data_IF_243766972474
#
_entry.id   IF_243766972474
#
_cell.length_a   1.000
_cell.length_b   1.000
_cell.length_c   1.000
_cell.angle_alpha   90.00
_cell.angle_beta   90.00
_cell.angle_gamma   90.00
#
_symmetry.space_group_name_H-M   'P 1'
#
loop_
_entity.id
_entity.type
_entity.pdbx_description
1 polymer ?
#
# COMPACT_ATOMS: atom_id res chain seq x y z
N UNK A 1 -16.16 -2.64 -19.34
CA UNK A 1 -17.24 -2.35 -18.59
C UNK A 1 -16.27 -3.08 -16.77
N UNK A 2 -15.36 -1.82 -16.63
CA UNK A 2 -14.47 -2.46 -15.59
C UNK A 2 -15.10 -2.20 -13.72
N UNK A 3 -15.23 -3.24 -13.38
CA UNK A 3 -15.38 -3.07 -12.05
C UNK A 3 -13.96 -3.00 -11.19
N UNK A 4 -13.59 -2.21 -10.57
CA UNK A 4 -12.64 -2.07 -9.85
C UNK A 4 -12.40 -3.24 -8.27
N UNK A 5 -11.51 -3.45 -8.69
CA UNK A 5 -11.15 -4.92 -7.47
C UNK A 5 -10.31 -3.41 -6.51
N UNK A 6 -11.01 -3.44 -5.16
CA UNK A 6 -10.74 -3.16 -4.15
C UNK A 6 -9.31 -3.55 -3.38
N UNK A 7 -8.13 -3.06 -3.68
CA UNK A 7 -7.13 -2.90 -3.01
C UNK A 7 -7.30 -1.62 -1.74
N UNK A 8 -8.11 -1.95 -1.18
CA UNK A 8 -8.21 -0.76 0.37
C UNK A 8 -7.90 -1.32 1.67
N UNK A 9 -6.82 -1.30 2.18
CA UNK A 9 -6.40 -1.54 3.33
C UNK A 9 -7.27 -0.19 3.68
N UNK A 10 -8.48 0.38 4.33
CA UNK A 10 -8.76 0.91 5.12
C UNK A 10 -9.40 1.02 6.27
N UNK A 11 -8.65 0.92 7.65
CA UNK A 11 -9.50 1.22 8.73
C UNK A 11 -10.21 2.08 8.89
N UNK A 12 -11.75 2.22 9.20
CA UNK A 12 -12.87 3.31 9.55
C UNK A 12 -12.77 3.36 10.76
N UNK A 13 -12.64 4.57 11.57
CA UNK A 13 -13.15 4.35 12.99
C UNK A 13 -13.89 6.02 13.07
N UNK A 14 -14.99 5.66 13.09
CA UNK A 14 -16.45 6.61 13.50
C UNK A 14 -15.87 7.00 15.07
N UNK A 15 -15.94 8.32 15.54
CA UNK A 15 -16.37 9.03 16.96
C UNK A 15 -15.86 10.25 16.85
N UNK A 16 -17.70 10.76 16.80
CA UNK A 16 -17.64 12.08 17.34
C UNK A 16 -17.79 12.53 18.72
N UNK A 17 -17.52 13.11 19.00
CA UNK A 17 -18.18 14.15 20.10
C UNK A 17 -17.88 15.40 20.51
N UNK A 18 -19.18 16.23 20.28
CA UNK A 18 -19.30 18.08 20.96
C UNK A 18 -18.35 18.16 22.26
N UNK A 19 -17.98 19.29 22.62
CA UNK A 19 -18.47 20.29 24.08
C UNK A 19 -17.80 21.26 23.97
N UNK A 20 -18.21 22.26 23.83
CA UNK A 20 -18.52 23.52 24.63
C UNK A 20 -17.30 23.89 25.49
N UNK A 21 -16.68 25.15 25.32
CA UNK A 21 -17.59 26.22 25.95
C UNK A 21 -16.70 27.10 27.36
N UNK A 22 -16.63 28.29 27.28
CA UNK A 22 -16.05 29.01 28.71
C UNK A 22 -14.78 29.68 27.90
N UNK A 23 -15.26 30.83 27.94
CA UNK A 23 -14.93 32.61 28.97
C UNK A 23 -13.77 32.53 29.79
N UNK A 24 -12.56 33.24 29.84
CA UNK A 24 -13.00 34.98 29.48
C UNK A 24 -11.93 35.26 31.53
N UNK A 25 -11.58 36.41 31.01
CA UNK A 25 -11.35 37.19 32.37
C UNK A 25 -9.59 37.40 32.46
N UNK A 26 -9.02 37.93 32.83
CA UNK A 26 -8.88 39.15 33.97
C UNK A 26 -7.29 39.19 33.42
N UNK A 27 -7.21 40.77 33.11
CA UNK A 27 -5.55 41.46 33.23
C UNK A 27 -5.43 41.66 34.48
N UNK A 28 -4.05 41.58 35.01
CA UNK A 28 -3.41 41.20 36.63
C UNK A 28 -2.04 41.51 35.88
N UNK A 29 -1.36 42.79 35.74
CA UNK A 29 -0.28 43.22 36.06
C UNK A 29 0.85 43.14 37.31
N UNK A 30 1.75 42.39 37.31
CA UNK A 30 2.70 42.63 38.47
C UNK A 30 4.38 42.60 38.33
N UNK A 31 5.14 43.98 38.28
CA UNK A 31 6.16 44.20 38.63
C UNK A 31 7.31 43.00 38.85
N UNK A 32 8.05 42.98 37.70
CA UNK A 32 9.72 42.59 37.81
C UNK A 32 10.14 43.22 39.09
N UNK A 33 11.14 42.30 40.02
CA UNK A 33 11.99 42.63 40.44
C UNK A 33 13.33 40.76 40.46
N UNK A 34 14.18 41.34 39.64
CA UNK A 34 15.17 40.39 40.02
C UNK A 34 16.24 39.45 38.20
N UNK A 35 17.25 39.80 38.07
CA UNK A 35 18.46 39.59 37.52
C UNK A 35 18.37 38.03 37.03
N UNK A 36 17.65 37.96 36.18
CA UNK A 36 17.92 36.37 35.34
C UNK A 36 18.67 36.47 34.68
N UNK A 37 19.68 35.73 35.15
CA UNK A 37 20.75 35.90 33.68
C UNK A 37 20.36 35.10 32.76
N UNK A 38 19.98 35.49 31.30
CA UNK A 38 19.66 34.89 30.37
C UNK A 38 20.62 33.52 29.92
N UNK A 39 19.75 32.62 29.82
CA UNK A 39 20.41 31.14 29.48
C UNK A 39 21.49 31.55 27.93
N UNK A 40 22.42 31.84 28.14
CA UNK A 40 23.48 32.45 27.22
C UNK A 40 23.28 30.27 26.11
N UNK A 41 22.07 30.66 25.22
CA UNK A 41 22.39 29.26 24.10
C UNK A 41 23.48 29.30 23.39
N UNK A 42 24.53 28.92 24.01
CA UNK A 42 26.15 28.23 23.26
C UNK A 42 25.18 27.59 22.03
N UNK A 43 25.25 28.27 21.28
CA UNK A 43 25.75 27.34 19.64
C UNK A 43 26.35 26.03 19.90
N UNK A 44 25.77 24.77 19.12
CA UNK A 44 26.29 24.02 19.37
C UNK A 44 27.66 24.19 18.84
N UNK A 45 28.91 23.47 19.95
CA UNK A 45 30.18 23.66 18.82
C UNK A 45 30.08 23.00 17.60
N UNK A 46 30.41 23.69 16.53
CA UNK A 46 30.49 23.83 15.21
C UNK A 46 32.34 22.51 15.00
N UNK A 47 32.42 22.46 15.68
CA UNK A 47 33.86 21.47 15.58
C UNK A 47 33.96 20.46 15.58
N UNK A 48 32.45 19.78 15.60
CA UNK A 48 32.40 17.98 15.08
C UNK A 48 33.11 17.68 13.74
N UNK A 49 33.61 16.89 14.08
CA UNK A 49 34.69 15.40 12.79
C UNK A 49 33.52 15.84 11.80
N UNK A 50 33.36 16.01 10.53
CA UNK A 50 32.37 15.48 9.65
C UNK A 50 32.26 13.87 9.19
N UNK A 51 32.92 13.52 9.99
CA UNK A 51 32.56 12.16 10.21
C UNK A 51 31.69 11.56 11.12
N UNK A 52 31.82 12.09 11.68
CA UNK A 52 31.84 12.03 13.09
C UNK A 52 29.33 12.38 13.01
N UNK A 53 29.47 13.82 12.77
CA UNK A 53 28.39 14.47 12.47
C UNK A 53 27.64 13.77 11.46
N UNK A 54 28.23 12.99 10.03
CA UNK A 54 27.48 11.83 9.28
C UNK A 54 27.03 11.12 10.06
N UNK A 55 28.13 9.97 10.82
CA UNK A 55 27.82 8.86 12.01
C UNK A 55 26.47 8.99 12.69
N UNK A 56 26.16 10.52 13.46
CA UNK A 56 25.26 10.78 13.64
C UNK A 56 23.81 10.98 13.20
N UNK A 57 23.98 11.71 11.99
CA UNK A 57 22.84 11.60 11.38
C UNK A 57 22.39 10.31 10.60
N UNK A 58 22.86 9.27 10.44
CA UNK A 58 22.90 7.91 9.97
C UNK A 58 22.01 7.36 10.90
N UNK A 59 22.96 7.38 12.59
CA UNK A 59 22.31 6.88 13.60
C UNK A 59 20.55 7.09 13.65
N UNK A 60 20.56 8.31 13.38
CA UNK A 60 18.68 8.99 13.79
C UNK A 60 18.17 8.50 12.22
N UNK A 61 18.21 9.03 11.10
CA UNK A 61 17.92 7.98 10.24
C UNK A 61 17.46 6.43 10.28
N UNK A 62 18.31 5.87 11.05
CA UNK A 62 18.09 4.56 10.93
C UNK A 62 16.91 4.44 12.30
N UNK A 63 17.10 4.96 12.88
CA UNK A 63 16.03 4.79 13.92
C UNK A 63 14.53 5.43 13.06
N UNK A 64 14.44 6.58 12.61
CA UNK A 64 13.54 7.06 11.90
C UNK A 64 13.01 6.05 11.14
N UNK A 65 13.46 5.48 10.21
CA UNK A 65 13.56 3.89 9.08
C UNK A 65 12.12 3.07 9.96
N UNK A 66 13.29 2.79 10.75
CA UNK A 66 12.81 1.50 11.65
C UNK A 66 11.61 1.94 12.27
N UNK A 67 10.94 2.92 12.74
CA UNK A 67 10.32 3.26 13.59
C UNK A 67 8.83 3.46 12.76
N UNK A 68 8.93 3.85 11.43
CA UNK A 68 7.86 3.97 10.22
C UNK A 68 7.76 2.24 9.93
N UNK A 69 8.77 1.55 10.02
CA UNK A 69 9.07 -0.07 9.47
C UNK A 69 8.24 -0.93 10.24
N UNK A 70 7.63 -0.68 11.28
CA UNK A 70 6.95 -1.26 12.20
C UNK A 70 5.08 -1.75 11.79
N UNK A 71 4.80 -2.67 12.18
CA UNK A 71 3.64 -3.07 11.62
C UNK A 71 2.57 -1.97 12.57
N UNK A 72 2.82 -1.00 13.57
CA UNK A 72 2.06 -0.09 13.85
C UNK A 72 3.20 0.94 14.02
N UNK A 73 3.43 1.86 12.75
CA UNK A 73 4.08 2.66 12.67
C UNK A 73 4.34 3.97 14.14
N UNK A 74 5.36 4.02 14.54
CA UNK A 74 5.85 5.69 15.60
C UNK A 74 6.25 6.35 14.40
N UNK A 75 5.00 6.87 14.35
CA UNK A 75 5.31 8.50 13.12
C UNK A 75 5.83 9.65 14.11
N UNK A 76 5.58 9.80 16.06
CA UNK A 76 6.02 10.91 16.64
C UNK A 76 7.62 11.15 16.79
N UNK A 77 8.31 9.18 17.25
CA UNK A 77 9.64 8.80 17.13
C UNK A 77 10.51 9.20 15.81
N UNK A 78 9.59 8.81 14.84
CA UNK A 78 10.17 9.20 13.43
C UNK A 78 10.20 10.38 13.26
N UNK A 79 9.26 11.08 13.22
CA UNK A 79 9.36 12.84 12.89
C UNK A 79 10.57 13.84 14.13
N UNK A 80 10.54 13.18 15.66
CA UNK A 80 11.42 13.42 16.54
C UNK A 80 13.35 13.07 15.81
N UNK A 81 13.32 12.07 15.34
CA UNK A 81 14.63 11.44 14.64
C UNK A 81 14.91 12.06 13.67
N UNK A 82 14.16 12.19 12.76
CA UNK A 82 14.14 13.08 11.29
C UNK A 82 14.93 14.31 11.53
N UNK A 83 14.11 15.16 12.23
CA UNK A 83 14.44 16.56 13.33
C UNK A 83 15.77 16.59 13.47
N UNK A 84 16.08 15.85 14.29
CA UNK A 84 17.62 15.80 15.22
C UNK A 84 18.36 14.91 14.17
N UNK A 85 18.36 14.70 12.96
CA UNK A 85 19.10 14.30 11.91
C UNK A 85 19.13 15.61 10.86
N UNK A 86 18.22 16.50 10.94
CA UNK A 86 17.98 17.95 10.15
C UNK A 86 18.61 18.98 11.14
N UNK A 87 18.82 19.17 12.20
CA UNK A 87 19.67 19.21 13.41
C UNK A 87 20.84 19.47 13.35
N UNK A 88 21.72 18.39 12.96
CA UNK A 88 23.09 17.77 12.65
C UNK A 88 23.16 18.93 10.88
N UNK A 89 22.51 18.42 9.85
CA UNK A 89 22.61 18.28 8.81
C UNK A 89 21.39 18.91 8.28
N UNK A 90 21.32 20.03 8.17
CA UNK A 90 20.18 20.73 7.53
C UNK A 90 19.74 20.72 5.87
N UNK A 91 20.92 20.24 5.15
CA UNK A 91 20.89 20.34 4.12
C UNK A 91 20.49 18.66 3.42
N UNK A 92 20.19 17.67 4.86
CA UNK A 92 19.38 16.03 4.13
C UNK A 92 18.38 16.49 3.84
N UNK A 93 18.47 15.97 2.39
CA UNK A 93 17.17 15.59 1.83
C UNK A 93 16.09 14.48 2.27
N UNK A 94 17.04 13.19 2.81
CA UNK A 94 16.27 12.30 3.10
C UNK A 94 15.40 12.50 4.65
N UNK A 95 16.46 13.18 5.68
CA UNK A 95 15.94 13.54 6.50
C UNK A 95 14.39 14.45 6.47
N UNK A 96 14.58 15.43 5.97
CA UNK A 96 13.85 16.40 5.35
C UNK A 96 12.65 15.45 4.81
N UNK A 97 12.44 13.91 3.61
CA UNK A 97 11.64 13.62 3.35
C UNK A 97 11.02 12.95 4.55
N UNK A 98 11.47 11.99 5.40
CA UNK A 98 11.19 11.13 6.53
C UNK A 98 10.44 12.21 7.78
N UNK A 99 10.38 13.65 7.66
CA UNK A 99 9.76 14.04 7.95
C UNK A 99 8.41 14.33 7.39
N UNK A 100 8.16 14.98 6.08
CA UNK A 100 7.00 14.56 5.53
C UNK A 100 5.91 13.23 5.42
N UNK A 101 6.95 11.86 5.69
CA UNK A 101 6.58 10.77 5.70
C UNK A 101 6.36 10.61 7.50
N UNK A 102 6.64 11.37 7.72
CA UNK A 102 6.17 11.00 9.57
C UNK A 102 4.72 12.06 9.32
N UNK A 103 4.90 12.75 9.05
CA UNK A 103 3.40 13.80 8.83
C UNK A 103 2.29 12.63 7.94
N UNK A 104 2.68 12.69 7.06
CA UNK A 104 1.68 11.52 6.34
C UNK A 104 1.49 10.06 7.24
N UNK A 105 1.95 9.77 7.83
CA UNK A 105 1.37 8.45 8.78
C UNK A 105 0.69 9.40 9.90
N UNK A 106 1.14 10.58 10.62
CA UNK A 106 0.08 11.41 11.30
C UNK A 106 -1.25 11.56 10.37
N UNK A 107 -1.25 11.59 9.44
CA UNK A 107 -3.11 11.56 8.84
C UNK A 107 -2.86 13.73 8.39
N UNK A 108 -1.63 14.32 8.24
CA UNK A 108 -1.29 15.55 8.11
C UNK A 108 -1.04 15.41 6.33
N UNK A 109 -1.57 15.05 5.56
CA UNK A 109 -1.38 14.88 4.34
C UNK A 109 -1.24 16.38 3.64
N UNK A 110 -1.88 17.10 3.88
CA UNK A 110 -1.58 18.87 3.93
C UNK A 110 -0.40 19.15 4.34
N UNK A 111 0.07 19.00 5.34
CA UNK A 111 1.31 19.37 6.01
C UNK A 111 2.28 18.26 5.35
N UNK A 112 2.42 17.17 5.13
CA UNK A 112 3.41 16.45 4.56
C UNK A 112 3.60 16.89 2.67
N UNK A 113 2.17 17.43 2.31
CA UNK A 113 2.51 17.55 0.88
C UNK A 113 3.31 18.78 1.27
N UNK A 114 3.23 20.27 1.97
CA UNK A 114 3.96 21.38 1.83
C UNK A 114 5.02 21.07 2.46
N UNK A 115 5.81 20.38 3.52
CA UNK A 115 7.19 19.72 3.42
C UNK A 115 7.86 19.45 2.28
N UNK A 116 6.95 18.67 1.42
CA UNK A 116 8.02 17.96 0.38
C UNK A 116 7.76 19.33 -0.78
N UNK A 117 6.68 20.13 -1.25
CA UNK A 117 6.67 21.17 -1.91
C UNK A 117 7.79 22.39 -1.79
N UNK A 118 8.33 22.78 -0.23
CA UNK A 118 9.68 23.46 0.37
C UNK A 118 10.61 22.45 -0.53
N UNK A 119 10.66 21.41 -0.10
CA UNK A 119 12.01 20.67 0.08
C UNK A 119 11.95 20.35 -1.91
N UNK A 120 11.35 20.23 -2.23
CA UNK A 120 11.62 20.54 -3.77
C UNK A 120 12.19 21.70 -4.99
N UNK A 121 11.49 22.74 -4.17
CA UNK A 121 12.70 23.80 -4.87
C UNK A 121 14.47 23.50 -4.17
N UNK A 122 14.43 22.86 -4.00
CA UNK A 122 16.43 22.36 -4.31
C UNK A 122 16.19 21.09 -4.83
N UNK A 123 17.52 21.20 -6.21
CA UNK A 123 17.60 20.29 -7.29
C UNK A 123 18.34 18.83 -6.35
N UNK A 124 19.03 18.72 -5.42
CA UNK A 124 18.68 17.89 -4.69
C UNK A 124 17.54 16.78 -4.79
N UNK A 125 16.92 17.77 -4.08
CA UNK A 125 15.46 16.89 -4.07
C UNK A 125 14.71 15.82 -5.01
N UNK A 126 14.88 16.58 -6.16
CA UNK A 126 14.68 16.03 -7.90
C UNK A 126 15.31 14.85 -7.92
N UNK A 127 16.20 14.40 -7.13
CA UNK A 127 16.91 13.08 -7.88
C UNK A 127 17.07 12.50 -6.47
N UNK A 128 15.97 12.44 -5.43
CA UNK A 128 15.84 12.33 -4.65
C UNK A 128 14.62 11.17 -4.42
N UNK A 129 14.94 9.74 -4.37
CA UNK A 129 13.52 8.62 -4.72
C UNK A 129 12.71 8.80 -3.35
N UNK A 130 13.26 8.63 -2.05
CA UNK A 130 12.05 9.21 -1.36
C UNK A 130 11.71 9.84 -0.97
N UNK A 131 11.46 11.11 -1.73
CA UNK A 131 10.63 12.39 -1.89
C UNK A 131 9.78 12.10 -2.92
N UNK A 132 9.74 11.65 -4.20
CA UNK A 132 8.87 11.38 -4.95
C UNK A 132 8.18 9.76 -4.41
N UNK A 133 8.56 8.98 -3.53
CA UNK A 133 7.73 8.06 -2.78
C UNK A 133 6.35 8.79 -2.28
N UNK A 134 6.99 9.65 -0.93
CA UNK A 134 6.35 10.27 -0.02
C UNK A 134 5.30 10.89 -0.80
N UNK A 135 5.19 11.58 -2.04
CA UNK A 135 4.40 12.20 -2.75
C UNK A 135 4.08 11.46 -3.47
N UNK A 136 4.21 10.03 -3.58
CA UNK A 136 3.00 9.26 -4.30
C UNK A 136 2.31 8.69 -3.37
N UNK A 137 3.00 8.77 -2.44
CA UNK A 137 1.84 8.45 -0.73
C UNK A 137 0.92 9.37 -0.83
N UNK A 138 0.98 10.53 -0.79
CA UNK A 138 0.46 11.39 -0.33
C UNK A 138 -0.73 11.87 -1.32
N UNK A 139 -0.46 11.58 -2.38
CA UNK A 139 -1.42 11.92 -3.56
C UNK A 139 -2.47 10.42 -3.79
N UNK A 140 -2.35 9.60 -3.48
CA UNK A 140 -2.91 7.81 -3.00
C UNK A 140 -4.04 8.73 -2.05
N UNK A 141 -3.59 9.06 -1.07
CA UNK A 141 -4.14 9.39 0.19
C UNK A 141 -5.70 10.81 0.01
N UNK A 142 -5.05 11.68 -1.00
CA UNK A 142 -5.51 12.71 -1.90
C UNK A 142 -6.33 12.46 -2.67
N UNK A 143 -6.61 11.39 -3.04
CA UNK A 143 -7.76 10.80 -3.94
C UNK A 143 -6.74 11.40 -5.78
N UNK A 144 -5.63 11.42 -5.82
CA UNK A 144 -5.00 11.97 -7.31
C UNK A 144 -4.22 11.06 -7.63
N UNK A 145 -4.68 9.76 -8.26
CA UNK A 145 -3.77 8.54 -8.29
C UNK A 145 -2.89 8.53 -9.36
N UNK A 146 -3.55 9.68 -10.57
CA UNK A 146 -2.76 9.77 -11.44
C UNK A 146 -0.87 10.31 -11.27
N UNK A 147 -1.05 11.44 -10.35
CA UNK A 147 -0.09 11.84 -10.10
C UNK A 147 0.61 10.36 -8.58
N UNK A 148 0.27 9.89 -8.28
CA UNK A 148 0.65 9.32 -7.30
C UNK A 148 1.09 8.42 -8.17
N UNK A 149 0.64 7.54 -9.39
CA UNK A 149 1.49 6.53 -10.55
C UNK A 149 3.05 7.63 -10.74
N UNK A 150 2.45 8.66 -11.36
CA UNK A 150 3.70 9.26 -11.73
C UNK A 150 4.81 9.29 -10.79
N UNK A 151 4.71 9.81 -9.27
CA UNK A 151 5.98 10.08 -8.34
C UNK A 151 6.31 8.87 -8.22
N UNK A 152 5.55 7.79 -7.96
CA UNK A 152 6.50 6.00 -7.57
C UNK A 152 7.24 6.04 -8.92
N UNK A 153 6.79 6.00 -10.57
CA UNK A 153 7.82 5.63 -11.36
C UNK A 153 8.94 6.88 -11.17
N UNK A 154 8.85 8.26 -10.81
CA UNK A 154 9.84 8.72 -11.03
C UNK A 154 10.50 8.07 -9.44
N UNK A 155 10.14 7.77 -8.44
CA UNK A 155 10.42 7.21 -7.36
C UNK A 155 12.31 5.86 -8.15
N UNK A 156 10.93 4.96 -8.78
CA UNK A 156 12.06 4.14 -9.37
C UNK A 156 12.98 4.09 -10.70
N UNK A 157 12.60 5.30 -11.03
CA UNK A 157 13.24 5.35 -11.86
C UNK A 157 14.68 6.15 -10.95
N UNK A 158 14.76 6.76 -10.29
CA UNK A 158 15.98 7.05 -9.28
C UNK A 158 16.73 6.21 -9.05
N UNK A 159 15.30 5.43 -7.91
CA UNK A 159 16.05 4.32 -7.12
C UNK A 159 15.74 2.80 -7.69
N UNK A 160 15.94 2.43 -8.55
CA UNK A 160 15.34 0.66 -9.49
C UNK A 160 14.92 -0.23 -8.05
N UNK A 161 15.82 0.11 -7.15
CA UNK A 161 15.86 -0.66 -5.99
C UNK A 161 14.84 -0.20 -4.85
N UNK A 162 13.92 0.57 -4.95
CA UNK A 162 13.07 1.04 -4.10
C UNK A 162 11.89 0.44 -3.88
N UNK A 163 11.72 -0.48 -2.86
CA UNK A 163 10.42 -1.65 -3.27
C UNK A 163 9.81 -1.24 -2.75
N UNK A 164 9.94 -0.37 -2.15
CA UNK A 164 8.10 0.13 -1.45
C UNK A 164 7.15 0.64 -2.60
N UNK A 165 8.33 1.59 -3.08
CA UNK A 165 7.99 2.31 -4.64
C UNK A 165 7.39 1.48 -6.02
N UNK A 166 7.72 0.12 -5.48
CA UNK A 166 7.43 -0.75 -7.25
C UNK A 166 6.32 -1.50 -6.38
N UNK A 167 5.42 -1.54 -5.36
CA UNK A 167 4.77 -2.41 -4.89
C UNK A 167 3.87 -1.41 -5.27
N UNK A 168 3.71 0.00 -4.59
CA UNK A 168 2.99 0.62 -5.29
C UNK A 168 2.73 1.04 -6.83
N UNK A 169 3.96 1.26 -7.35
CA UNK A 169 3.90 1.27 -9.04
C UNK A 169 3.57 0.07 -9.11
N UNK A 170 3.19 -1.29 -8.97
CA UNK A 170 2.23 -2.38 -9.22
C UNK A 170 1.29 -2.42 -8.80
N UNK A 171 0.81 -1.98 -8.10
CA UNK A 171 -0.66 -1.72 -7.90
C UNK A 171 -1.28 -1.20 -9.34
N UNK A 172 -0.71 0.51 -8.86
CA UNK A 172 -1.37 1.35 -9.89
C UNK A 172 -1.42 0.32 -11.78
N UNK A 173 -0.24 0.00 -11.70
CA UNK A 173 -0.20 -0.70 -13.00
C UNK A 173 -1.09 -1.74 -12.88
N UNK A 174 -1.89 -2.63 -12.33
CA UNK A 174 -3.31 -3.65 -11.90
C UNK A 174 -4.15 -2.68 -12.60
N UNK A 175 -4.22 -1.59 -11.24
CA UNK A 175 -5.61 -0.90 -11.31
C UNK A 175 -5.66 0.23 -12.77
N UNK A 176 -4.53 -0.24 -13.57
CA UNK A 176 -4.59 0.13 -14.97
C UNK A 176 -5.06 -0.90 -15.98
N UNK A 177 -4.82 -1.98 -15.73
CA UNK A 177 -5.05 -3.35 -16.29
C UNK A 177 -3.60 -3.50 -16.91
N UNK A 178 -2.77 -2.64 -16.46
CA UNK A 178 -1.04 -2.97 -16.99
C UNK A 178 -0.48 -4.36 -16.49
N UNK A 179 -1.17 -5.57 -17.11
CA UNK A 179 -0.86 -6.75 -16.74
C UNK A 179 0.62 -7.46 -16.81
N UNK A 180 1.27 -7.15 -18.20
CA UNK A 180 1.98 -6.97 -18.11
C UNK A 180 3.53 -6.52 -17.42
N UNK A 181 3.08 -5.38 -17.35
CA UNK A 181 4.30 -4.37 -16.65
C UNK A 181 3.97 -4.85 -14.76
N UNK A 182 2.85 -4.67 -14.19
CA UNK A 182 1.97 -5.38 -13.06
C UNK A 182 3.09 -6.62 -12.78
N UNK A 183 3.07 -7.94 -13.67
CA UNK A 183 3.60 -9.28 -13.27
C UNK A 183 5.34 -9.03 -13.37
N UNK A 184 5.67 -8.12 -14.56
CA UNK A 184 7.51 -7.56 -14.03
C UNK A 184 7.94 -7.06 -12.89
N UNK A 185 6.80 -6.33 -12.13
CA UNK A 185 7.15 -5.32 -11.17
C UNK A 185 7.02 -6.57 -9.67
N UNK A 186 6.05 -7.38 -10.04
CA UNK A 186 5.77 -8.07 -8.79
C UNK A 186 6.80 -9.56 -8.90
N UNK A 187 7.15 -9.98 -9.85
CA UNK A 187 8.16 -11.05 -10.01
C UNK A 187 9.59 -10.43 -10.10
N UNK A 188 10.07 -9.43 -10.02
CA UNK A 188 11.26 -8.84 -9.76
C UNK A 188 11.32 -8.55 -8.13
N UNK A 189 9.81 -8.60 -7.06
CA UNK A 189 9.80 -7.74 -6.15
C UNK A 189 10.15 -9.59 -5.25
N UNK A 190 9.71 -10.53 -5.99
CA UNK A 190 9.75 -11.79 -4.59
C UNK A 190 11.00 -12.13 -5.18
N UNK A 191 11.41 -12.25 -6.56
CA UNK A 191 12.96 -12.98 -7.21
C UNK A 191 14.28 -11.82 -6.64
N UNK A 192 13.93 -10.66 -6.58
CA UNK A 192 15.27 -10.16 -6.40
C UNK A 192 15.20 -9.52 -5.13
N UNK A 193 13.99 -9.32 -4.54
CA UNK A 193 14.25 -8.57 -3.04
C UNK A 193 13.29 -10.02 -2.00
N UNK A 194 12.92 -10.54 -2.27
CA UNK A 194 12.86 -11.87 -1.50
C UNK A 194 11.41 -11.45 -1.13
N UNK A 195 10.53 -10.29 -1.26
CA UNK A 195 8.96 -10.20 -0.97
C UNK A 195 7.91 -11.27 -1.19
N UNK A 196 8.02 -11.80 -0.56
CA UNK A 196 6.88 -13.08 -0.24
C UNK A 196 5.72 -13.06 0.82
N UNK A 197 5.60 -11.35 0.96
CA UNK A 197 4.36 -11.16 1.98
C UNK A 197 2.94 -11.56 0.78
N UNK A 198 1.63 -11.73 1.98
CA UNK A 198 0.64 -11.88 1.13
C UNK A 198 0.19 -10.68 0.18
N UNK A 199 0.53 -9.19 0.33
CA UNK A 199 0.37 -8.46 -0.57
C UNK A 199 0.47 -8.88 -1.59
N UNK A 200 2.24 -9.11 -2.09
CA UNK A 200 3.11 -9.01 -2.80
C UNK A 200 2.61 -10.12 -3.80
N UNK A 201 2.68 -11.10 -3.44
CA UNK A 201 1.89 -12.28 -3.83
C UNK A 201 0.60 -12.44 -4.22
N UNK A 202 -0.55 -11.82 -3.65
CA UNK A 202 -1.70 -12.03 -4.12
C UNK A 202 -1.90 -10.72 -5.37
N UNK A 203 -1.10 -9.51 -5.18
CA UNK A 203 -0.89 -8.92 -6.47
C UNK A 203 0.01 -9.52 -8.02
N UNK A 204 1.12 -10.07 -7.39
CA UNK A 204 1.72 -10.81 -8.48
C UNK A 204 0.77 -12.07 -9.36
N UNK A 205 -0.17 -12.62 -8.11
CA UNK A 205 -1.72 -13.68 -8.90
C UNK A 205 -2.77 -12.94 -9.73
N UNK A 206 -2.92 -11.61 -8.95
CA UNK A 206 -3.96 -10.49 -9.77
C UNK A 206 -3.37 -10.03 -10.88
N UNK A 207 -1.93 -10.10 -11.44
CA UNK A 207 -1.00 -9.44 -13.00
C UNK A 207 -1.38 -10.90 -13.64
N UNK A 208 -1.05 -12.13 -13.30
CA UNK A 208 -1.31 -13.81 -14.35
C UNK A 208 -2.16 -13.32 -14.17
N UNK A 209 -3.56 -13.84 -13.29
CA UNK A 209 -4.86 -13.52 -14.00
C UNK A 209 -5.74 -12.54 -15.09
N UNK A 210 -4.86 -11.20 -14.83
CA UNK A 210 -5.41 -10.52 -15.78
C UNK A 210 -4.43 -10.29 -17.21
N UNK A 211 -3.26 -11.24 -17.01
CA UNK A 211 -2.74 -11.73 -18.60
C UNK A 211 -3.08 -13.11 -19.29
N UNK A 212 -3.69 -13.60 -18.16
CA UNK A 212 -4.87 -15.11 -19.43
C UNK A 212 -5.69 -14.34 -19.97
N UNK A 213 -6.53 -13.34 -19.53
CA UNK A 213 -7.25 -12.81 -20.75
C UNK A 213 -6.70 -12.53 -22.36
N UNK A 214 -5.26 -12.27 -22.34
CA UNK A 214 -5.06 -12.31 -23.24
C UNK A 214 -4.95 -13.24 -24.80
N UNK A 215 -5.41 -14.63 -23.87
CA UNK A 215 -5.40 -15.75 -24.68
C UNK A 215 -6.81 -16.10 -24.69
N UNK A 216 -7.34 -17.11 -25.96
CA UNK A 216 -8.65 -17.68 -25.72
C UNK A 216 -8.65 -18.37 -25.03
N UNK A 217 -9.60 -19.02 -24.51
CA UNK A 217 -10.10 -19.87 -23.58
C UNK A 217 -9.68 -21.14 -23.82
N UNK A 218 -9.19 -22.08 -23.25
CA UNK A 218 -8.62 -23.48 -23.37
C UNK A 218 -7.40 -23.07 -23.91
N UNK A 219 -6.68 -22.40 -24.14
CA UNK A 219 -5.31 -22.47 -24.83
C UNK A 219 -4.11 -22.53 -23.86
N UNK A 220 -2.95 -23.34 -23.72
CA UNK A 220 -2.28 -23.85 -22.72
C UNK A 220 -1.41 -22.33 -22.01
N UNK A 221 -1.21 -21.57 -22.64
CA UNK A 221 -0.90 -19.90 -22.25
C UNK A 221 -1.77 -19.92 -21.29
N UNK A 222 -3.38 -19.74 -21.53
CA UNK A 222 -3.84 -19.21 -20.43
C UNK A 222 -4.10 -20.27 -19.45
N UNK A 223 -4.10 -21.52 -19.82
CA UNK A 223 -4.24 -22.19 -18.62
C UNK A 223 -2.95 -22.07 -17.41
N UNK A 224 -1.68 -21.77 -18.49
CA UNK A 224 -0.63 -21.68 -17.31
C UNK A 224 -1.00 -20.27 -16.62
N UNK A 225 -0.69 -19.12 -17.03
CA UNK A 225 -1.35 -18.20 -16.46
C UNK A 225 -2.32 -18.38 -15.22
N UNK A 226 -3.40 -19.05 -15.77
CA UNK A 226 -4.33 -19.42 -14.75
C UNK A 226 -3.70 -20.51 -13.19
N UNK A 227 -3.09 -20.91 -13.91
CA UNK A 227 -2.25 -22.24 -12.79
C UNK A 227 -1.35 -20.92 -11.61
N UNK A 228 -0.44 -20.54 -12.47
CA UNK A 228 0.39 -19.83 -11.53
C UNK A 228 -0.31 -18.64 -11.07
N UNK A 229 -1.20 -17.84 -11.37
CA UNK A 229 -2.24 -16.97 -10.69
C UNK A 229 -2.85 -17.76 -9.58
N UNK A 230 -3.31 -19.07 -9.62
CA UNK A 230 -3.85 -20.03 -8.30
C UNK A 230 -2.58 -20.14 -7.10
N UNK A 231 -1.60 -20.16 -8.17
CA UNK A 231 -0.50 -21.03 -6.87
C UNK A 231 0.05 -19.51 -6.09
N UNK A 232 0.07 -18.37 -6.90
CA UNK A 232 0.60 -17.44 -6.15
C UNK A 232 -0.77 -16.96 -4.83
N UNK A 233 -1.90 -16.91 -5.35
CA UNK A 233 -2.77 -16.67 -4.05
C UNK A 233 -2.48 -17.82 -3.31
N UNK A 234 -2.35 -18.90 -3.22
CA UNK A 234 -2.09 -20.08 -2.60
C UNK A 234 -1.08 -19.98 -1.38
N UNK A 235 -0.16 -19.25 -1.72
CA UNK A 235 1.31 -18.80 -1.50
C UNK A 235 0.77 -17.41 -0.30
N UNK A 236 0.63 -16.71 -1.08
CA UNK A 236 -0.43 -15.29 -0.39
C UNK A 236 -1.12 -15.86 1.10
N UNK A 237 -1.77 -16.85 1.12
CA UNK A 237 -2.35 -17.69 2.23
C UNK A 237 -1.61 -18.44 3.32
N UNK A 238 -0.52 -19.17 2.30
CA UNK A 238 0.62 -19.49 3.35
C UNK A 238 1.73 -18.47 3.75
N UNK A 239 1.90 -17.03 3.32
CA UNK A 239 1.85 -16.27 4.20
C UNK A 239 1.43 -15.43 5.27
N UNK A 240 0.01 -15.53 4.80
CA UNK A 240 -1.09 -14.89 5.92
C UNK A 240 -2.42 -15.55 5.61
N UNK A 241 -2.53 -16.97 6.64
CA UNK A 241 -3.92 -16.71 6.38
C UNK A 241 -5.23 -16.37 6.87
N UNK A 242 -5.14 -15.42 7.12
CA UNK A 242 -6.01 -13.93 7.08
C UNK A 242 -6.15 -13.41 6.70
N UNK A 243 -5.63 -13.32 5.38
CA UNK A 243 -5.48 -12.34 4.18
C UNK A 243 -6.46 -12.45 3.56
N UNK A 244 -7.71 -11.67 3.98
CA UNK A 244 -9.16 -11.80 2.99
C UNK A 244 -8.83 -11.30 1.06
N UNK A 245 -8.17 -10.65 0.90
CA UNK A 245 -8.10 -10.25 -0.81
C UNK A 245 -7.35 -11.40 -1.29
N UNK A 246 -6.67 -12.56 -1.05
CA UNK A 246 -6.23 -13.92 -1.81
C UNK A 246 -7.51 -15.12 -1.52
N UNK A 247 -8.38 -14.65 -0.91
CA UNK A 247 -9.90 -15.85 -0.73
C UNK A 247 -10.22 -15.18 -1.96
N UNK A 248 -10.61 -14.03 -1.40
CA UNK A 248 -11.52 -13.01 -2.68
C UNK A 248 -10.88 -13.63 -4.28
N UNK A 249 -9.71 -12.76 -4.60
CA UNK A 249 -9.48 -13.34 -5.67
C UNK A 249 -9.38 -14.82 -6.50
N UNK A 250 -9.28 -15.81 -5.29
CA UNK A 250 -9.27 -17.38 -5.70
C UNK A 250 -10.53 -17.43 -5.93
N UNK A 251 -11.54 -17.15 -5.37
CA UNK A 251 -13.00 -17.05 -5.18
C UNK A 251 -13.34 -16.49 -6.89
N UNK A 252 -12.89 -14.96 -7.65
CA UNK A 252 -13.08 -14.82 -8.61
C UNK A 252 -12.09 -15.67 -9.65
N UNK A 253 -10.99 -15.84 -9.54
CA UNK A 253 -10.53 -17.19 -10.88
C UNK A 253 -11.02 -18.36 -10.95
N UNK A 254 -11.88 -18.83 -10.03
CA UNK A 254 -12.56 -20.15 -10.17
C UNK A 254 -13.79 -20.05 -10.91
N UNK A 255 -14.58 -18.62 -10.32
CA UNK A 255 -15.65 -18.22 -11.16
C UNK A 255 -15.66 -17.24 -12.50
N UNK A 256 -14.59 -16.86 -12.86
CA UNK A 256 -14.54 -15.87 -13.94
C UNK A 256 -13.40 -17.08 -15.39
N UNK A 257 -13.00 -17.94 -14.96
CA UNK A 257 -12.62 -19.23 -15.84
C UNK A 257 -12.89 -20.10 -16.11
N UNK A 258 -13.47 -20.16 -17.18
CA UNK A 258 -14.26 -21.04 -17.84
C UNK A 258 -13.65 -21.51 -19.34
N UNK A 259 -13.18 -22.58 -19.51
CA UNK A 259 -13.06 -23.42 -18.58
C UNK A 259 -11.43 -23.53 -17.57
N UNK A 260 -12.20 -23.98 -16.63
CA UNK A 260 -10.73 -24.14 -16.11
C UNK A 260 -9.76 -25.15 -15.68
N UNK A 261 -8.49 -25.05 -15.80
CA UNK A 261 -7.55 -26.20 -16.26
C UNK A 261 -7.81 -27.39 -14.69
N UNK A 262 -7.84 -28.46 -15.43
CA UNK A 262 -7.70 -29.43 -14.74
C UNK A 262 -9.38 -29.82 -13.81
N UNK A 263 -10.25 -28.79 -14.12
CA UNK A 263 -10.99 -28.80 -13.56
C UNK A 263 -12.53 -29.11 -14.86
N UNK A 264 -13.20 -30.68 -14.93
CA UNK A 264 -13.75 -30.29 -15.90
C UNK A 264 -15.59 -30.05 -15.58
N UNK A 265 -16.01 -30.79 -14.30
CA UNK A 265 -16.99 -30.49 -14.23
C UNK A 265 -17.25 -28.76 -13.97
N UNK A 266 -18.25 -28.16 -14.02
CA UNK A 266 -18.66 -26.71 -14.18
C UNK A 266 -19.51 -26.66 -12.35
N UNK A 267 -19.65 -27.51 -12.39
CA UNK A 267 -20.46 -27.37 -10.88
C UNK A 267 -19.37 -27.19 -9.89
N UNK A 268 -18.54 -28.32 -9.93
CA UNK A 268 -16.92 -28.60 -9.36
C UNK A 268 -16.27 -27.15 -8.82
N UNK A 269 -16.15 -26.29 -10.00
CA UNK A 269 -15.40 -25.02 -9.98
C UNK A 269 -16.57 -24.05 -9.82
N UNK A 270 -17.87 -23.91 -9.91
CA UNK A 270 -18.43 -22.78 -9.26
C UNK A 270 -18.95 -23.12 -7.43
N UNK A 271 -18.64 -24.44 -7.20
CA UNK A 271 -18.41 -24.78 -5.68
C UNK A 271 -17.45 -24.48 -4.98
N UNK A 272 -16.37 -24.90 -5.83
CA UNK A 272 -14.87 -24.06 -5.40
C UNK A 272 -14.78 -22.55 -5.25
N UNK A 273 -15.29 -21.48 -5.97
CA UNK A 273 -15.37 -20.19 -6.34
C UNK A 273 -16.34 -20.08 -4.85
N UNK A 274 -17.53 -20.25 -4.38
CA UNK A 274 -18.06 -20.36 -3.25
C UNK A 274 -17.69 -20.49 -2.24
N UNK A 275 -16.64 -21.55 -2.09
CA UNK A 275 -16.30 -22.14 -0.90
C UNK A 275 -14.65 -20.62 -0.89
N UNK A 276 -14.35 -20.41 -1.83
CA UNK A 276 -13.50 -19.18 -1.32
C UNK A 276 -14.16 -17.95 -1.32
N UNK A 277 -14.89 -17.46 -1.71
CA UNK A 277 -15.66 -16.65 -1.20
C UNK A 277 -16.33 -16.54 0.33
N UNK A 278 -16.99 -17.74 0.51
CA UNK A 278 -17.17 -17.62 1.99
C UNK A 278 -16.67 -17.73 3.38
N UNK A 279 -15.08 -18.42 2.66
CA UNK A 279 -13.81 -17.95 3.30
C UNK A 279 -13.70 -17.03 4.01
N UNK A 280 -13.38 -15.79 1.86
CA UNK A 280 -13.66 -13.64 2.21
C UNK A 280 -14.27 -13.41 3.57
N UNK A 281 -15.55 -14.54 3.48
CA UNK A 281 -16.63 -13.77 4.41
C UNK A 281 -16.28 -13.45 5.82
N UNK A 282 -15.56 -14.41 6.22
CA UNK A 282 -14.78 -15.29 7.47
C UNK A 282 -13.80 -13.89 8.02
N UNK A 283 -13.03 -13.08 6.86
CA UNK A 283 -11.76 -12.37 6.99
C UNK A 283 -12.10 -11.11 7.98
N UNK A 284 -11.32 -10.60 8.59
CA UNK A 284 -10.73 -8.94 9.15
C UNK A 284 -11.12 -8.47 8.09
N UNK A 285 -12.02 -7.26 8.06
CA UNK A 285 -12.45 -6.58 6.96
C UNK A 285 -13.13 -6.05 5.96
N UNK A 286 -13.56 -7.84 5.87
CA UNK A 286 -14.79 -8.02 4.61
C UNK A 286 -15.69 -6.68 4.49
N UNK A 287 -15.90 -6.95 2.83
CA UNK A 287 -16.57 -6.02 2.27
C UNK A 287 -17.68 -6.73 2.20
N UNK A 288 -18.59 -6.83 3.06
CA UNK A 288 -20.11 -7.33 2.29
C UNK A 288 -21.10 -7.26 1.77
N UNK A 289 -20.89 -6.05 1.03
CA UNK A 289 -21.55 -5.84 -0.11
C UNK A 289 -21.22 -6.58 -1.64
N UNK A 290 -19.75 -6.34 -1.31
CA UNK A 290 -19.21 -7.14 -2.71
C UNK A 290 -18.78 -8.33 -2.53
N UNK A 291 -18.87 -9.35 -1.36
CA UNK A 291 -19.47 -10.91 -0.62
C UNK A 291 -20.37 -10.59 -1.92
N UNK A 292 -21.74 -10.59 -0.72
CA UNK A 292 -23.46 -10.37 -1.59
C UNK A 292 -23.26 -10.87 -3.09
N UNK A 293 -22.49 -9.53 -3.78
CA UNK A 293 -22.33 -9.44 -5.52
C UNK A 293 -22.40 -10.97 -5.94
N UNK A 294 -21.02 -11.06 -5.18
CA UNK A 294 -19.70 -12.31 -6.11
C UNK A 294 -20.63 -13.53 -6.09
N UNK A 295 -21.70 -13.88 -4.64
CA UNK A 295 -22.74 -15.12 -4.47
C UNK A 295 -23.79 -15.06 -5.20
N UNK A 296 -24.22 -14.05 -5.41
CA UNK A 296 -24.99 -13.51 -6.58
C UNK A 296 -25.03 -14.40 -7.88
N UNK A 297 -23.39 -13.80 -8.83
CA UNK A 297 -23.21 -14.28 -9.48
C UNK A 297 -22.70 -15.62 -9.72
N UNK A 298 -22.51 -16.53 -8.47
CA UNK A 298 -21.69 -17.37 -8.44
C UNK A 298 -23.60 -18.59 -8.23
N UNK A 299 -24.57 -18.02 -7.60
CA UNK A 299 -25.36 -18.88 -7.29
C UNK A 299 -26.72 -18.78 -9.13
N UNK A 300 -26.40 -17.45 -10.09
CA UNK A 300 -26.88 -17.37 -11.07
C UNK A 300 -26.35 -18.57 -11.94
N UNK A 301 -24.91 -18.70 -11.96
CA UNK A 301 -24.06 -19.31 -12.70
C UNK A 301 -24.96 -21.00 -12.10
N UNK A 302 -24.60 -21.62 -11.28
CA UNK A 302 -25.31 -22.70 -10.94
C UNK A 302 -26.74 -22.94 -11.53
N UNK A 303 -27.53 -22.40 -11.05
CA UNK A 303 -29.02 -22.08 -11.37
C UNK A 303 -28.99 -22.78 -13.19
N UNK A 304 -28.00 -22.22 -13.78
CA UNK A 304 -27.59 -22.01 -15.07
C UNK A 304 -27.21 -23.64 -16.26
N UNK A 305 -26.41 -23.86 -15.13
CA UNK A 305 -25.86 -25.16 -15.08
C UNK A 305 -26.84 -26.33 -14.84
N UNK A 306 -27.22 -26.18 -13.58
CA UNK A 306 -28.19 -27.00 -13.71
C UNK A 306 -29.33 -27.19 -14.43
N UNK A 307 -29.67 -26.12 -14.97
CA UNK A 307 -30.57 -26.31 -16.31
C UNK A 307 -30.13 -26.95 -17.29
N UNK A 308 -29.04 -26.60 -17.75
CA UNK A 308 -28.17 -27.39 -18.56
C UNK A 308 -28.34 -28.84 -18.70
N UNK A 309 -27.25 -29.34 -17.22
CA UNK A 309 -27.34 -30.68 -16.73
C UNK A 309 -29.16 -31.66 -16.76
N UNK A 310 -30.62 -31.03 -16.76
CA UNK A 310 -31.51 -31.77 -16.82
C UNK A 310 -31.81 -31.75 -17.87
N UNK A 311 -31.78 -30.29 -19.14
CA UNK A 311 -31.95 -30.90 -20.07
C UNK A 311 -30.88 -31.64 -21.33
N UNK A 312 -29.72 -32.37 -20.76
CA UNK A 312 -29.06 -33.43 -21.27
C UNK A 312 -29.58 -34.59 -21.21
N UNK A 313 -30.01 -34.47 -20.05
CA UNK A 313 -30.70 -35.99 -19.62
C UNK A 313 -32.31 -36.38 -19.74
N UNK A 314 -32.73 -35.16 -20.40
CA UNK A 314 -33.98 -35.25 -20.81
C UNK A 314 -34.37 -35.70 -22.06
N UNK A 315 -32.27 -35.67 -23.22
CA UNK A 315 -32.48 -35.52 -24.75
C UNK A 315 -31.83 -36.77 -24.96
#
# INVERSE_FOLDING_TARGET
MGDGDPVRGGTGGTGGSSGTGGTGGGIGGATDPGGGTTPTITPPNLDTDPAQSKAQVDAHMTIAKQALSQPTPDADKALSEARAALAIDAANVDAAAYVAFAYYHKRLYDTAELVLDDLFKRESAKQNANVYYVYGLVYDHTNRPDRAKLAYQKAVEINPNHSSALVNLGVHQLKHSQYAEAQQTFERLTQQFGRNDAITLTSLGSAYRGRSADFRPGAPERDQFVRTAEQSYKAALQANASYGPAYYNLGLLYLDTDPYPGVADPMQRLNAAKGFFDQYKNMPGVDIKLYDSRMKDVDKLIKRVQKQQKKKKTS
#
